data_IF_054974471064
#
_entry.id   IF_054974471064
#
_cell.length_a   1.000
_cell.length_b   1.000
_cell.length_c   1.000
_cell.angle_alpha   90.00
_cell.angle_beta   90.00
_cell.angle_gamma   90.00
#
_symmetry.space_group_name_H-M   'P 1'
#
loop_
_entity.id
_entity.type
_entity.pdbx_description
1 polymer ?
#
# COMPACT_ATOMS: atom_id res chain seq x y z
N UNK A 1 6.41 -1.61 0.43
CA UNK A 1 6.81 0.09 0.42
C UNK A 1 6.73 0.87 1.97
N UNK A 2 8.42 0.95 1.98
CA UNK A 2 8.54 1.60 3.59
C UNK A 2 7.92 2.65 3.67
N UNK A 3 8.03 3.29 4.75
CA UNK A 3 7.19 4.45 5.34
C UNK A 3 8.54 5.26 6.66
N UNK A 4 8.70 5.99 7.24
CA UNK A 4 9.20 7.00 8.17
C UNK A 4 7.73 7.24 9.31
N UNK A 5 7.89 7.15 10.71
CA UNK A 5 7.42 7.27 11.34
C UNK A 5 7.42 8.79 12.37
N UNK A 6 7.38 9.41 12.15
CA UNK A 6 7.94 10.95 13.07
C UNK A 6 6.87 11.05 14.10
N UNK A 7 7.62 11.09 15.48
CA UNK A 7 6.74 11.19 16.61
C UNK A 7 6.74 12.82 16.93
N UNK A 8 5.33 13.47 17.27
CA UNK A 8 5.49 15.02 18.01
C UNK A 8 4.62 14.59 19.04
N UNK A 9 6.07 15.00 20.15
CA UNK A 9 5.26 15.31 21.36
C UNK A 9 5.11 16.67 22.00
N UNK A 10 4.60 17.40 20.98
CA UNK A 10 3.53 18.74 21.33
C UNK A 10 2.89 18.88 21.10
N UNK A 11 1.84 18.08 19.50
CA UNK A 11 0.91 17.99 19.30
C UNK A 11 0.35 16.35 19.65
N UNK A 12 1.25 15.55 20.72
CA UNK A 12 0.71 14.49 20.30
C UNK A 12 0.19 13.19 19.17
N UNK A 13 0.52 13.90 18.34
CA UNK A 13 0.77 13.22 16.99
C UNK A 13 1.96 12.34 16.49
N UNK A 14 1.19 11.01 16.26
CA UNK A 14 2.56 10.01 15.28
C UNK A 14 1.92 10.56 13.75
N UNK A 15 3.03 10.83 12.93
CA UNK A 15 3.15 10.94 11.62
C UNK A 15 3.59 9.44 10.58
N UNK A 16 2.92 9.00 9.60
CA UNK A 16 3.47 8.08 9.07
C UNK A 16 3.90 8.65 7.44
N UNK A 17 5.09 8.73 7.05
CA UNK A 17 5.19 9.78 5.73
C UNK A 17 5.65 8.82 5.35
N UNK A 18 5.30 8.70 3.68
CA UNK A 18 5.61 8.07 1.99
C UNK A 18 5.33 9.00 1.35
N UNK A 19 6.49 8.99 0.30
CA UNK A 19 5.97 9.19 -0.79
C UNK A 19 5.93 7.69 -2.40
N UNK A 20 5.14 8.09 -2.94
CA UNK A 20 5.08 7.16 -4.43
C UNK A 20 5.60 7.89 -5.42
N UNK A 21 6.31 7.38 -5.45
CA UNK A 21 7.48 7.53 -7.16
C UNK A 21 6.15 7.06 -8.13
N UNK A 22 5.09 7.20 -8.68
CA UNK A 22 4.63 6.08 -9.98
C UNK A 22 5.76 6.29 -11.78
N UNK A 23 5.46 5.53 -12.63
CA UNK A 23 5.86 5.39 -13.44
C UNK A 23 5.82 4.35 -14.01
N UNK A 24 6.00 4.14 -15.60
CA UNK A 24 5.23 3.36 -16.20
C UNK A 24 4.21 3.57 -17.00
N UNK A 25 4.03 3.10 -18.10
CA UNK A 25 2.50 3.51 -19.59
C UNK A 25 1.40 3.85 -18.64
N UNK A 26 1.07 3.98 -17.83
CA UNK A 26 -0.31 4.42 -17.09
C UNK A 26 -0.15 5.62 -16.37
N UNK A 27 1.46 5.73 -15.58
CA UNK A 27 1.29 6.50 -14.83
C UNK A 27 1.43 7.81 -15.15
N UNK A 28 0.35 8.65 -14.47
CA UNK A 28 -0.19 10.27 -14.99
C UNK A 28 -0.49 10.70 -13.42
N UNK A 29 0.11 12.11 -13.56
CA UNK A 29 -0.31 12.94 -12.20
C UNK A 29 -2.09 12.70 -11.69
N UNK A 30 -2.72 12.65 -12.77
CA UNK A 30 -4.35 12.50 -12.08
C UNK A 30 -5.08 11.18 -11.89
N UNK A 31 -3.86 10.44 -12.58
CA UNK A 31 -4.18 8.91 -11.41
C UNK A 31 -3.63 8.88 -10.07
N UNK A 32 -1.89 9.22 -9.73
CA UNK A 32 -1.34 9.36 -9.12
C UNK A 32 -1.88 10.45 -7.92
N UNK A 33 -2.84 11.37 -7.96
CA UNK A 33 -3.61 11.77 -7.12
C UNK A 33 -4.75 11.00 -6.99
N UNK A 34 -5.63 10.48 -7.92
CA UNK A 34 -6.79 9.96 -7.20
C UNK A 34 -6.34 8.49 -6.30
N UNK A 35 -5.10 7.93 -6.63
CA UNK A 35 -4.35 6.98 -5.67
C UNK A 35 -3.59 7.72 -4.45
N UNK A 36 -2.97 8.54 -4.22
CA UNK A 36 -2.83 9.12 -2.92
C UNK A 36 -4.17 9.47 -2.13
N UNK A 37 -5.08 10.42 -2.81
CA UNK A 37 -6.11 10.21 -2.41
C UNK A 37 -6.58 9.17 -1.40
N UNK A 38 -6.76 8.12 -2.11
CA UNK A 38 -7.64 6.74 -1.60
C UNK A 38 -7.15 6.31 -0.21
N UNK A 39 -5.64 6.15 -0.59
CA UNK A 39 -4.74 5.67 0.19
C UNK A 39 -4.85 6.70 1.46
N UNK A 40 -4.90 8.07 1.95
CA UNK A 40 -4.11 8.76 2.74
C UNK A 40 -6.32 9.01 3.46
N UNK A 41 -7.21 8.94 2.20
CA UNK A 41 -8.59 8.94 3.08
C UNK A 41 -8.57 7.09 4.06
N UNK A 42 -8.22 6.39 3.58
CA UNK A 42 -8.57 5.12 3.70
C UNK A 42 -7.94 4.66 5.24
N UNK A 43 -6.52 4.75 5.11
CA UNK A 43 -5.47 4.82 5.95
C UNK A 43 -5.72 6.03 7.40
N UNK A 44 -6.51 7.24 7.10
CA UNK A 44 -6.73 8.34 8.31
C UNK A 44 -8.16 7.66 8.90
N UNK A 45 -9.03 7.29 8.34
CA UNK A 45 -10.74 6.84 8.41
C UNK A 45 -10.84 6.74 9.54
N UNK A 46 -9.76 5.07 10.37
CA UNK A 46 -10.21 5.07 11.65
C UNK A 46 -10.39 6.03 12.67
N UNK A 47 -9.51 6.59 12.17
CA UNK A 47 -8.98 7.68 13.44
C UNK A 47 -8.09 7.22 14.41
N UNK A 48 -7.08 6.15 14.07
CA UNK A 48 -6.56 5.26 15.25
C UNK A 48 -5.61 5.80 16.10
N UNK A 49 -5.30 5.59 17.58
CA UNK A 49 -4.70 6.03 18.40
C UNK A 49 -3.97 4.77 18.94
N UNK A 50 -2.41 5.22 19.24
CA UNK A 50 -1.43 4.69 20.34
C UNK A 50 -1.53 5.12 21.50
N UNK A 51 -1.54 4.16 22.91
CA UNK A 51 -0.77 4.50 24.13
C UNK A 51 0.79 4.72 24.18
N UNK A 52 1.41 5.36 24.73
CA UNK A 52 3.06 5.42 24.45
C UNK A 52 3.03 5.95 26.43
N UNK A 53 3.59 4.96 26.82
CA UNK A 53 3.73 5.34 28.36
C UNK A 53 2.26 5.91 29.11
N UNK A 54 2.11 7.24 29.56
CA UNK A 54 1.04 8.21 29.76
C UNK A 54 0.38 8.57 28.93
N UNK A 55 0.56 8.83 27.98
CA UNK A 55 0.50 9.62 26.72
C UNK A 55 -0.47 8.76 25.59
N UNK A 56 -1.17 9.69 25.06
CA UNK A 56 -2.10 8.89 23.82
C UNK A 56 -1.79 9.84 22.75
N UNK A 57 -1.64 9.39 21.46
CA UNK A 57 -0.92 9.94 19.93
C UNK A 57 -2.10 9.56 19.24
N UNK A 58 -2.48 10.50 18.50
CA UNK A 58 -2.77 10.33 17.09
C UNK A 58 -2.20 9.78 16.08
N UNK A 59 -2.65 9.11 15.07
CA UNK A 59 -1.51 8.32 13.95
C UNK A 59 -2.16 8.53 12.76
N UNK A 60 -1.67 9.24 12.26
CA UNK A 60 -1.81 10.43 11.06
C UNK A 60 -1.10 9.98 9.61
N UNK A 61 -1.47 9.21 8.89
CA UNK A 61 -0.87 9.04 7.30
C UNK A 61 -0.83 10.18 6.75
N UNK A 62 0.45 10.56 6.01
CA UNK A 62 0.70 11.61 5.22
C UNK A 62 1.39 11.26 3.88
N UNK A 63 0.45 10.64 3.05
CA UNK A 63 0.96 9.80 1.85
C UNK A 63 1.47 11.22 0.33
N UNK A 64 2.48 10.92 -0.10
CA UNK A 64 2.52 11.91 -0.88
C UNK A 64 3.05 11.38 -2.37
N UNK A 65 3.09 12.24 -3.36
CA UNK A 65 3.32 11.14 -5.25
C UNK A 65 4.94 12.19 -5.94
N UNK A 66 5.04 11.37 -6.58
CA UNK A 66 5.39 12.30 -8.22
C UNK A 66 5.65 10.98 -8.99
N UNK A 67 5.26 11.73 -10.30
CA UNK A 67 5.22 11.05 -11.26
C UNK A 67 6.70 11.19 -12.29
N UNK A 68 7.61 10.14 -12.48
CA UNK A 68 8.80 10.23 -13.23
C UNK A 68 8.69 9.20 -14.59
N UNK A 69 9.41 9.52 -15.45
CA UNK A 69 9.80 9.03 -16.71
C UNK A 69 10.59 7.89 -16.22
N UNK A 70 10.51 7.27 -16.83
CA UNK A 70 11.21 5.58 -17.06
C UNK A 70 13.15 5.60 -16.49
N UNK A 71 13.79 6.87 -17.35
CA UNK A 71 14.91 6.84 -17.13
C UNK A 71 15.11 8.01 -15.78
N UNK A 72 14.37 8.60 -15.27
CA UNK A 72 14.06 9.65 -14.27
C UNK A 72 14.38 9.12 -13.15
N UNK A 73 12.90 7.94 -12.98
CA UNK A 73 12.67 6.87 -11.87
C UNK A 73 14.12 6.17 -11.77
N UNK A 74 14.99 5.69 -12.64
CA UNK A 74 15.82 4.47 -12.59
C UNK A 74 17.22 5.95 -11.98
N UNK A 75 17.34 6.92 -12.27
CA UNK A 75 18.47 7.96 -11.32
C UNK A 75 17.89 7.84 -9.80
N UNK A 76 16.75 8.20 -9.76
CA UNK A 76 15.84 8.27 -8.32
C UNK A 76 16.18 6.70 -7.53
N UNK A 77 16.06 5.91 -7.80
CA UNK A 77 15.84 4.81 -7.14
C UNK A 77 17.66 4.50 -6.85
N UNK A 78 18.46 4.36 -8.22
CA UNK A 78 19.62 4.07 -7.52
C UNK A 78 20.80 4.77 -6.26
N UNK A 79 20.26 6.22 -6.19
CA UNK A 79 20.58 6.85 -5.09
C UNK A 79 19.47 6.80 -3.89
N UNK A 80 18.61 6.06 -3.93
CA UNK A 80 17.67 6.17 -2.99
C UNK A 80 17.97 5.63 -1.88
N UNK A 81 18.45 6.33 -0.17
CA UNK A 81 18.18 5.42 0.86
C UNK A 81 17.42 5.90 1.81
N UNK A 82 16.43 6.84 1.01
CA UNK A 82 15.27 6.89 2.05
C UNK A 82 14.00 6.17 1.95
N UNK A 83 13.63 5.45 3.26
CA UNK A 83 12.38 4.75 3.31
C UNK A 83 11.10 5.61 3.37
N UNK A 84 10.96 6.43 3.40
CA UNK A 84 9.41 6.83 3.07
C UNK A 84 9.47 6.84 1.36
N UNK A 85 10.84 6.62 0.42
CA UNK A 85 10.33 6.56 -1.34
C UNK A 85 10.25 5.54 -1.47
N UNK A 86 8.97 5.11 -2.82
CA UNK A 86 8.58 3.75 -2.77
C UNK A 86 8.78 4.08 -4.34
N UNK A 87 8.95 2.58 -5.42
CA UNK A 87 8.64 2.83 -6.71
C UNK A 87 7.44 2.18 -7.02
N UNK A 88 6.65 1.97 -7.80
CA UNK A 88 5.29 1.93 -8.18
C UNK A 88 5.37 2.25 -9.53
N UNK A 89 5.00 0.89 -10.88
CA UNK A 89 5.13 1.38 -11.77
C UNK A 89 3.43 0.69 -12.46
N UNK A 90 2.75 1.56 -13.50
CA UNK A 90 1.35 1.59 -13.48
C UNK A 90 1.64 0.72 -15.35
N UNK A 91 0.98 -0.39 -15.33
CA UNK A 91 0.66 -1.03 -16.38
C UNK A 91 -0.72 -1.68 -16.60
N UNK A 92 -1.17 -2.15 -17.54
CA UNK A 92 -2.50 -2.41 -18.04
C UNK A 92 -2.71 -4.30 -17.92
N UNK A 93 -1.26 -5.03 -18.14
CA UNK A 93 -0.71 -6.04 -17.72
C UNK A 93 0.35 -6.61 -16.27
N UNK A 94 0.14 -7.44 -15.79
CA UNK A 94 1.44 -8.68 -15.39
C UNK A 94 1.28 -9.90 -15.23
N UNK A 95 2.80 -10.80 -15.44
CA UNK A 95 2.26 -11.77 -14.93
C UNK A 95 1.38 -12.42 -13.71
N UNK A 96 1.45 -11.46 -12.84
CA UNK A 96 0.30 -12.61 -11.96
C UNK A 96 -0.93 -11.88 -12.78
N UNK A 97 -1.29 -11.56 -13.10
CA UNK A 97 -2.98 -11.01 -13.73
C UNK A 97 -3.56 -10.09 -12.12
N UNK A 98 -2.68 -9.00 -11.12
CA UNK A 98 -3.03 -8.63 -10.38
C UNK A 98 -2.21 -7.76 -10.00
N UNK A 99 -2.15 -6.46 -9.02
CA UNK A 99 -1.62 -5.86 -8.63
C UNK A 99 -0.68 -6.03 -7.02
N UNK A 100 0.39 -5.82 -7.36
CA UNK A 100 1.22 -6.50 -6.35
C UNK A 100 2.41 -5.31 -5.86
N UNK A 101 3.06 -5.62 -4.20
CA UNK A 101 3.99 -5.25 -3.68
C UNK A 101 5.52 -6.44 -3.98
N UNK A 102 6.46 -6.17 -4.22
CA UNK A 102 7.38 -6.85 -4.15
C UNK A 102 7.40 -8.18 -4.36
N UNK A 103 8.78 -8.97 -3.89
CA UNK A 103 8.34 -10.61 -3.53
C UNK A 103 7.86 -10.74 -2.11
N UNK A 104 8.12 -9.72 -1.58
CA UNK A 104 7.64 -10.00 0.09
C UNK A 104 7.26 -8.37 0.71
N UNK A 105 6.61 -8.95 1.95
CA UNK A 105 6.13 -7.71 3.11
C UNK A 105 7.44 -6.58 3.23
N UNK A 106 6.89 -5.36 3.28
CA UNK A 106 7.99 -4.28 3.35
C UNK A 106 8.40 -3.48 2.84
N UNK A 107 8.30 -4.22 1.11
CA UNK A 107 9.28 -3.95 -0.24
C UNK A 107 9.43 -2.71 -0.77
N UNK A 108 9.70 -1.63 -0.91
CA UNK A 108 9.86 -0.52 -1.66
C UNK A 108 9.53 -0.38 -3.07
N UNK A 109 8.52 -1.26 -3.74
CA UNK A 109 8.47 -1.77 -5.14
C UNK A 109 7.27 -2.24 -5.46
N UNK A 110 6.68 -2.08 -6.07
CA UNK A 110 5.62 -2.66 -6.72
C UNK A 110 5.34 -2.62 -8.25
N UNK A 111 4.16 -3.20 -8.64
CA UNK A 111 3.34 -3.43 -9.92
C UNK A 111 2.33 -3.18 -9.97
N UNK A 112 1.23 -2.48 -10.64
CA UNK A 112 -0.05 -2.17 -9.81
C UNK A 112 -0.83 -2.59 -11.43
N UNK A 113 -1.91 -2.88 -11.63
CA UNK A 113 -2.87 -2.99 -12.49
C UNK A 113 -3.68 -1.55 -12.61
N UNK A 114 -4.03 -1.23 -13.79
CA UNK A 114 -4.93 0.19 -14.02
C UNK A 114 -6.33 -0.93 -14.20
N UNK A 115 -6.34 -2.04 -14.84
CA UNK A 115 -7.50 -2.82 -14.40
C UNK A 115 -8.47 -2.95 -12.84
N UNK A 116 -7.35 -3.20 -11.97
CA UNK A 116 -7.94 -2.87 -10.39
C UNK A 116 -8.42 -1.45 -9.78
N UNK A 117 -8.99 -0.87 -11.01
CA UNK A 117 -9.75 0.48 -10.66
C UNK A 117 -8.40 1.14 -9.02
N UNK A 118 -7.80 1.25 -9.55
CA UNK A 118 -6.78 2.61 -9.12
C UNK A 118 -7.24 3.62 -8.61
N UNK A 119 -7.48 3.79 -7.40
CA UNK A 119 -7.66 5.89 -6.98
C UNK A 119 -9.70 5.43 -7.03
N UNK A 120 -10.20 4.20 -7.24
CA UNK A 120 -11.65 4.16 -7.28
C UNK A 120 -12.30 2.89 -6.72
N UNK A 121 -11.14 1.76 -6.24
CA UNK A 121 -11.11 0.82 -5.31
C UNK A 121 -10.87 1.32 -3.92
N UNK A 122 -10.20 -0.30 -3.64
CA UNK A 122 -9.40 -0.15 -2.59
C UNK A 122 -8.55 -0.63 -2.45
N UNK A 123 -7.60 -1.36 -3.72
CA UNK A 123 -6.61 -1.83 -4.12
C UNK A 123 -5.02 -1.24 -4.05
N UNK A 124 -5.57 0.04 -3.90
CA UNK A 124 -3.80 1.13 -3.94
C UNK A 124 -3.46 1.18 -2.16
N UNK A 125 -4.72 0.97 -1.59
CA UNK A 125 -4.75 0.99 0.17
C UNK A 125 -4.17 -0.26 0.22
N UNK A 126 -4.82 -1.28 -0.36
CA UNK A 126 -4.69 -2.35 0.27
C UNK A 126 -2.97 -2.82 -0.03
N UNK A 127 -2.05 -2.56 -1.27
CA UNK A 127 -1.08 -2.96 -1.43
C UNK A 127 0.11 -2.13 -0.73
N UNK A 128 -0.29 -0.53 -0.28
CA UNK A 128 -0.37 0.36 0.93
C UNK A 128 -0.19 -0.76 2.08
N UNK A 129 -1.07 -1.14 2.52
CA UNK A 129 -0.96 -2.36 3.83
C UNK A 129 0.22 -3.12 3.42
N UNK A 130 0.26 -4.33 2.38
CA UNK A 130 1.77 -5.26 2.22
C UNK A 130 2.90 -4.34 2.73
N UNK A 131 2.90 -3.44 2.11
CA UNK A 131 3.71 -2.50 1.56
C UNK A 131 4.47 -2.21 3.33
N UNK A 132 3.88 -1.27 3.98
CA UNK A 132 4.05 -1.25 5.41
C UNK A 132 4.48 -2.39 6.08
N UNK A 133 4.41 -3.81 5.91
CA UNK A 133 5.03 -4.81 6.23
C UNK A 133 3.77 -5.92 6.66
N UNK A 134 2.21 -5.71 6.22
CA UNK A 134 0.78 -6.46 7.10
C UNK A 134 0.72 -7.47 5.91
N UNK A 135 0.58 -8.83 6.46
CA UNK A 135 0.01 -9.82 5.94
C UNK A 135 -1.07 -9.85 4.82
N UNK A 136 -1.92 -10.38 4.33
CA UNK A 136 -3.27 -11.25 4.61
C UNK A 136 -3.58 -11.75 5.96
N UNK A 137 -4.99 -11.84 6.29
CA UNK A 137 -5.14 -11.96 7.76
C UNK A 137 -5.36 -13.77 7.48
N UNK A 138 -5.42 -14.60 8.26
CA UNK A 138 -5.26 -16.06 8.48
C UNK A 138 -6.51 -16.77 7.98
N UNK A 139 -7.32 -15.94 8.70
CA UNK A 139 -9.15 -15.64 8.65
C UNK A 139 -9.65 -15.35 7.30
N UNK A 140 -10.24 -16.28 6.38
CA UNK A 140 -10.81 -15.53 5.29
C UNK A 140 -12.55 -15.89 4.56
N UNK A 141 -12.55 -15.82 6.21
CA UNK A 141 -14.26 -15.81 6.02
C UNK A 141 -14.70 -14.58 6.96
N UNK A 142 -15.45 -13.71 6.55
CA UNK A 142 -15.80 -12.31 7.11
C UNK A 142 -17.49 -12.01 7.47
N UNK A 143 -18.57 -13.25 6.76
CA UNK A 143 -19.71 -13.09 6.77
C UNK A 143 -20.15 -12.21 8.16
N UNK A 144 -20.96 -11.68 8.24
CA UNK A 144 -21.57 -10.91 9.57
C UNK A 144 -20.63 -10.14 10.24
N UNK A 145 -19.47 -9.75 9.67
CA UNK A 145 -18.51 -9.10 10.54
C UNK A 145 -18.41 -7.59 9.45
N UNK A 146 -19.18 -7.10 8.82
CA UNK A 146 -19.47 -6.01 8.57
C UNK A 146 -18.56 -5.35 6.91
N UNK A 147 -18.43 -4.05 6.77
CA UNK A 147 -16.97 -4.34 6.46
C UNK A 147 -15.83 -4.97 6.34
N UNK A 148 -15.09 -5.63 5.40
CA UNK A 148 -14.05 -6.19 5.26
C UNK A 148 -13.15 -5.86 5.73
N UNK A 149 -11.80 -6.19 6.15
CA UNK A 149 -10.39 -5.25 6.45
C UNK A 149 -9.72 -5.04 4.88
N UNK A 150 -8.87 -4.35 5.04
CA UNK A 150 -8.28 -3.73 4.04
C UNK A 150 -7.26 -5.10 3.41
N UNK A 151 -6.80 -5.71 4.52
CA UNK A 151 -5.92 -6.58 4.42
C UNK A 151 -6.34 -8.17 3.87
N UNK A 152 -7.61 -7.81 3.94
CA UNK A 152 -8.27 -8.84 3.22
C UNK A 152 -7.98 -9.29 1.78
N UNK A 153 -7.82 -10.31 1.29
CA UNK A 153 -7.15 -10.80 0.29
C UNK A 153 -8.65 -10.98 -1.13
N UNK A 154 -8.55 -10.60 -2.26
CA UNK A 154 -9.80 -10.82 -3.15
C UNK A 154 -9.85 -12.86 -2.70
N UNK A 155 -11.07 -13.06 -3.05
CA UNK A 155 -11.39 -14.44 -2.74
C UNK A 155 -11.84 -14.87 -1.37
N UNK A 156 -11.90 -13.79 -0.54
CA UNK A 156 -12.26 -13.63 0.92
C UNK A 156 -14.40 -13.59 1.01
N UNK A 157 -14.47 -14.48 1.82
CA UNK A 157 -16.32 -14.37 2.29
C UNK A 157 -16.59 -13.67 2.82
N UNK A 158 -17.90 -13.07 2.25
CA UNK A 158 -18.38 -11.90 3.11
C UNK A 158 -20.02 -11.76 2.87
N UNK A 159 -20.57 -11.57 3.39
CA UNK A 159 -21.87 -11.52 3.28
C UNK A 159 -22.36 -10.41 1.77
N UNK A 160 -23.79 -10.76 1.37
CA UNK A 160 -24.14 -10.97 0.42
C UNK A 160 -23.56 -9.12 -0.51
N UNK A 161 -24.28 -8.41 0.17
CA UNK A 161 -23.98 -6.64 -0.12
C UNK A 161 -22.83 -6.51 0.11
N UNK A 162 -21.67 -7.61 0.30
CA UNK A 162 -20.42 -6.97 -0.18
C UNK A 162 -19.74 -8.13 -1.39
N UNK A 163 -20.29 -8.54 -1.80
CA UNK A 163 -20.01 -9.56 -2.86
C UNK A 163 -19.76 -8.91 -4.32
N UNK A 164 -18.90 -9.37 -5.18
CA UNK A 164 -19.14 -9.10 -6.81
C UNK A 164 -20.67 -9.22 -7.05
N UNK A 165 -21.47 -9.73 -6.79
CA UNK A 165 -22.12 -10.10 -7.12
C UNK A 165 -23.53 -10.47 -5.88
N UNK A 166 -24.22 -9.77 -5.31
CA UNK A 166 -25.10 -10.26 -4.31
C UNK A 166 -25.88 -11.31 -4.72
N UNK A 167 -26.20 -11.80 -5.34
CA UNK A 167 -27.14 -13.12 -5.72
C UNK A 167 -25.98 -14.16 -5.94
N UNK A 168 -25.02 -13.92 -6.32
CA UNK A 168 -24.18 -15.33 -6.05
C UNK A 168 -24.16 -15.86 -4.75
N UNK A 169 -24.11 -17.26 -4.88
CA UNK A 169 -23.67 -18.16 -3.39
C UNK A 169 -22.34 -17.75 -3.27
N UNK A 170 -21.92 -17.86 -1.73
CA UNK A 170 -20.55 -17.49 -1.32
C UNK A 170 -19.17 -18.61 -1.84
N UNK A 171 -18.83 -17.99 -2.18
CA UNK A 171 -17.46 -18.33 -2.72
C UNK A 171 -17.69 -19.45 -4.27
N UNK A 172 -19.00 -19.23 -4.62
CA UNK A 172 -18.80 -19.22 -6.80
C UNK A 172 -18.34 -17.92 -6.75
N UNK A 173 -17.99 -18.09 -8.14
CA UNK A 173 -18.09 -17.15 -9.26
C UNK A 173 -19.08 -15.80 -8.93
N UNK A 174 -18.13 -14.69 -8.31
CA UNK A 174 -19.16 -13.24 -8.26
C UNK A 174 -19.44 -13.37 -7.09
N UNK A 175 -19.16 -14.74 -6.47
CA UNK A 175 -19.83 -14.68 -4.50
C UNK A 175 -18.86 -14.40 -3.80
N UNK A 176 -17.87 -13.56 -4.08
CA UNK A 176 -16.72 -13.10 -2.87
C UNK A 176 -16.79 -11.95 -3.20
N UNK A 177 -15.72 -10.92 -2.00
CA UNK A 177 -15.71 -10.16 -1.90
C UNK A 177 -15.13 -9.49 -2.81
N UNK A 178 -15.72 -7.94 -3.12
CA UNK A 178 -15.82 -6.87 -3.87
C UNK A 178 -14.56 -5.72 -3.36
N UNK A 179 -13.26 -5.52 -4.16
CA UNK A 179 -12.93 -4.74 -3.07
C UNK A 179 -13.21 -3.20 -2.82
N UNK A 180 -13.82 -2.66 -3.26
CA UNK A 180 -14.67 -1.39 -3.20
C UNK A 180 -14.99 -1.25 -1.39
N UNK A 181 -15.24 -2.65 -0.90
CA UNK A 181 -15.77 -2.69 0.34
C UNK A 181 -15.09 -2.82 1.32
N UNK A 182 -13.73 -3.33 1.54
CA UNK A 182 -12.65 -3.01 2.14
C UNK A 182 -12.79 -1.69 2.92
N UNK A 183 -12.11 -2.07 4.43
CA UNK A 183 -12.04 -0.65 4.79
C UNK A 183 -10.95 -0.97 6.11
N UNK A 184 -9.83 -0.04 5.90
CA UNK A 184 -8.64 -0.23 7.05
C UNK A 184 -9.53 -0.26 8.54
N UNK A 185 -9.04 -0.94 9.38
CA UNK A 185 -9.34 -1.55 10.52
C UNK A 185 -8.34 -0.92 11.77
N UNK A 186 -8.41 -0.39 12.51
CA UNK A 186 -7.39 0.83 13.90
C UNK A 186 -6.73 -0.53 14.20
N UNK A 187 -6.75 -1.84 14.02
CA UNK A 187 -6.06 -2.77 14.50
C UNK A 187 -4.92 -2.78 13.23
N UNK A 188 -5.31 -3.10 11.82
CA UNK A 188 -3.98 -2.69 10.84
C UNK A 188 -3.11 -1.51 10.83
N UNK A 189 -3.53 -0.03 11.42
CA UNK A 189 -2.96 0.67 11.78
C UNK A 189 -1.84 0.46 12.91
N UNK A 190 -2.18 0.03 14.09
CA UNK A 190 -1.29 -0.21 15.06
C UNK A 190 -0.36 -1.44 15.04
N UNK A 191 -0.95 -2.35 13.90
CA UNK A 191 -0.06 -3.11 13.45
C UNK A 191 1.43 -2.84 13.17
N UNK A 192 1.15 -1.69 12.06
CA UNK A 192 2.23 -0.79 11.39
C UNK A 192 3.28 -0.40 12.68
N UNK A 193 2.72 -0.23 13.53
CA UNK A 193 3.81 0.63 14.77
C UNK A 193 3.99 -0.11 15.56
N UNK A 194 4.07 -1.69 15.79
CA UNK A 194 4.19 -3.07 16.60
C UNK A 194 5.73 -2.99 17.30
N UNK A 195 6.72 -2.55 16.02
CA UNK A 195 7.80 -2.88 16.86
C UNK A 195 8.71 -0.84 16.80
N UNK A 196 7.97 -0.16 16.99
CA UNK A 196 8.11 1.29 17.36
C UNK A 196 8.32 1.67 18.66
N UNK A 197 9.81 2.15 18.59
CA UNK A 197 10.64 2.54 19.78
C UNK A 197 10.97 4.02 19.83
N UNK A 198 10.36 4.78 20.68
CA UNK A 198 10.50 5.65 20.66
C UNK A 198 12.03 6.45 20.80
N UNK A 199 12.64 5.61 21.59
CA UNK A 199 13.89 5.35 22.13
C UNK A 199 15.17 5.33 20.86
N UNK A 200 14.55 4.58 19.79
CA UNK A 200 15.45 4.41 18.79
C UNK A 200 14.99 4.53 17.16
N UNK A 201 15.91 5.78 16.85
CA UNK A 201 15.17 6.04 15.62
C UNK A 201 15.38 5.36 14.27
N UNK A 202 16.13 4.16 14.64
CA UNK A 202 15.70 3.04 13.20
C UNK A 202 14.15 2.17 13.57
N UNK A 203 13.84 2.04 14.51
CA UNK A 203 12.42 1.68 14.92
C UNK A 203 11.39 2.83 14.38
N UNK A 204 12.21 3.81 13.86
CA UNK A 204 10.68 5.01 13.33
C UNK A 204 10.83 4.17 11.47
N UNK A 205 11.74 3.66 11.15
CA UNK A 205 12.18 3.32 10.15
C UNK A 205 10.71 1.82 9.30
N UNK A 206 9.68 2.36 8.80
CA UNK A 206 8.97 0.91 8.41
C UNK A 206 8.94 0.17 7.57
N UNK A 207 9.17 -1.38 7.26
CA UNK A 207 9.40 -1.58 5.92
C UNK A 207 11.09 -1.96 5.60
N UNK A 208 11.23 -1.92 4.45
CA UNK A 208 12.68 -2.25 4.02
C UNK A 208 13.01 -1.57 2.73
N UNK A 209 13.97 -1.26 2.35
CA UNK A 209 14.72 -0.46 1.06
C UNK A 209 15.32 -1.63 0.24
N UNK A 210 14.43 -2.15 -0.50
CA UNK A 210 14.71 -3.18 -1.96
C UNK A 210 15.47 -2.23 -3.23
N UNK A 211 14.60 -1.07 -3.16
CA UNK A 211 14.90 -0.26 -3.92
C UNK A 211 14.74 -1.15 -5.97
N UNK A 212 14.26 -1.86 -6.11
CA UNK A 212 13.31 -2.52 -6.89
C UNK A 212 12.45 -1.78 -8.41
N UNK A 213 13.37 -2.12 -9.41
CA UNK A 213 12.33 -1.34 -10.36
C UNK A 213 11.64 -2.55 -11.01
N UNK A 214 10.59 -2.53 -11.62
CA UNK A 214 9.61 -3.62 -12.45
C UNK A 214 9.85 -3.15 -14.01
N UNK A 215 9.69 -4.32 -15.05
CA UNK A 215 9.79 -4.02 -16.46
C UNK A 215 7.78 -3.89 -16.46
N UNK A 216 7.57 -3.85 -17.95
CA UNK A 216 6.20 -3.52 -18.41
C UNK A 216 5.58 -5.18 -17.87
N UNK A 217 6.08 -6.16 -17.53
CA UNK A 217 5.34 -7.61 -17.01
C UNK A 217 5.49 -7.99 -16.21
N UNK A 218 6.00 -7.33 -14.95
CA UNK A 218 6.25 -7.06 -13.38
C UNK A 218 7.77 -7.94 -13.49
N UNK A 219 8.54 -8.12 -14.16
CA UNK A 219 10.22 -8.47 -13.84
C UNK A 219 11.27 -7.67 -13.34
N UNK A 220 11.88 -8.19 -12.43
CA UNK A 220 12.87 -7.56 -11.85
C UNK A 220 13.75 -6.79 -12.74
N UNK A 221 13.85 -5.70 -13.28
CA UNK A 221 15.00 -4.58 -13.84
C UNK A 221 16.40 -4.87 -13.17
N UNK A 222 17.43 -5.34 -13.78
CA UNK A 222 18.56 -5.46 -13.74
C UNK A 222 19.36 -4.01 -13.77
N UNK A 223 19.64 -3.28 -12.67
CA UNK A 223 19.96 -2.10 -12.90
C UNK A 223 21.43 -1.43 -13.36
N UNK A 224 22.15 -2.42 -13.63
CA UNK A 224 23.26 -2.23 -13.64
C UNK A 224 23.51 -3.18 -15.49
N UNK A 225 22.69 -3.33 -16.05
CA UNK A 225 22.57 -3.92 -17.20
C UNK A 225 21.77 -3.32 -18.55
N UNK A 226 21.10 -2.70 -17.95
CA UNK A 226 19.56 -2.13 -19.13
C UNK A 226 19.92 -0.74 -18.70
N UNK A 227 20.59 -0.16 -18.27
CA UNK A 227 20.95 1.08 -18.49
C UNK A 227 21.39 1.67 -20.53
N UNK A 228 19.81 1.30 -21.19
CA UNK A 228 20.28 1.96 -22.54
C UNK A 228 19.35 2.89 -22.04
N UNK A 229 20.27 3.86 -21.92
CA UNK A 229 19.51 5.47 -22.24
C UNK A 229 18.78 5.67 -23.77
N UNK A 230 17.57 5.50 -24.17
CA UNK A 230 16.97 6.08 -25.27
C UNK A 230 16.80 7.53 -24.86
#
# INVERSE_FOLDING_TARGET
MSAIATINSDTSQITIEAELVFYGKYASDDLAHKIVLEINQMWNEPSAKLQLGSRLFDIVFDIKFECLSNSEVLLKVLNNTDYAVNFIRIEDKNIAERSMMGFGLGENSGHWLISDQLGESTTAAHEFGHALGLPHPDQLDFRFSGNPPIMAPRGTLVDADFQWNPLAEAGAIGGTMRPIFRRVRAGEVLQVLNNLNPESTENLKIGKLTNQLFDEVARPVTLNQDLTIE
#
